data_IF_433018842673
#
_entry.id   IF_433018842673
#
_cell.length_a   1.000
_cell.length_b   1.000
_cell.length_c   1.000
_cell.angle_alpha   90.00
_cell.angle_beta   90.00
_cell.angle_gamma   90.00
#
_symmetry.space_group_name_H-M   'P 1'
#
loop_
_entity.id
_entity.type
_entity.pdbx_description
1 polymer ?
#
# COMPACT_ATOMS: atom_id res chain seq x y z
N UNK A 1 10.94 59.14 60.48
CA UNK A 1 11.17 57.34 59.92
C UNK A 1 10.40 56.57 59.24
N UNK A 2 9.47 56.74 59.60
CA UNK A 2 7.90 56.05 58.42
C UNK A 2 7.91 56.10 57.53
N UNK A 3 8.12 57.76 56.40
CA UNK A 3 8.33 57.67 55.11
C UNK A 3 9.49 56.77 54.10
N UNK A 4 10.56 56.79 54.91
CA UNK A 4 11.85 56.03 54.12
C UNK A 4 11.03 54.05 53.99
N UNK A 5 10.97 54.19 55.10
CA UNK A 5 9.51 52.23 54.86
C UNK A 5 8.61 52.28 53.96
N UNK A 6 8.12 53.25 53.57
CA UNK A 6 6.91 53.18 52.83
C UNK A 6 7.83 52.73 51.49
N UNK A 7 8.75 53.58 50.72
CA UNK A 7 9.22 53.46 50.10
C UNK A 7 10.07 52.34 49.41
N UNK A 8 10.64 51.59 50.41
CA UNK A 8 11.05 50.35 50.19
C UNK A 8 10.57 48.79 50.27
N UNK A 9 9.31 48.93 50.72
CA UNK A 9 8.05 47.89 51.46
C UNK A 9 7.90 47.45 49.67
N UNK A 10 7.11 47.99 48.74
CA UNK A 10 7.18 48.03 47.42
C UNK A 10 8.44 47.14 46.74
N UNK A 11 9.46 47.96 46.94
CA UNK A 11 10.57 47.43 46.16
C UNK A 11 11.04 46.23 46.37
N UNK A 12 10.81 45.72 47.88
CA UNK A 12 11.14 44.30 48.54
C UNK A 12 10.20 43.43 47.45
N UNK A 13 8.51 43.84 47.62
CA UNK A 13 7.65 43.25 47.31
C UNK A 13 8.04 42.69 45.67
N UNK A 14 8.54 43.54 45.31
CA UNK A 14 8.60 43.47 43.79
C UNK A 14 10.00 42.70 42.99
N UNK A 15 10.73 42.51 43.99
CA UNK A 15 12.11 41.78 43.83
C UNK A 15 11.62 40.31 44.58
N UNK A 16 10.76 40.03 45.43
CA UNK A 16 10.44 39.07 45.35
C UNK A 16 9.26 38.39 44.47
N UNK A 17 8.20 38.67 44.47
CA UNK A 17 7.64 38.53 43.01
C UNK A 17 8.25 38.05 41.45
N UNK A 18 9.65 38.78 41.43
CA UNK A 18 10.54 38.57 40.78
C UNK A 18 11.05 37.22 40.33
N UNK A 19 11.64 36.97 41.67
CA UNK A 19 12.57 36.04 42.18
C UNK A 19 11.66 34.38 42.11
N UNK A 20 10.05 34.84 42.85
CA UNK A 20 9.24 33.68 42.84
C UNK A 20 8.93 33.56 40.82
N UNK A 21 8.19 34.33 40.10
CA UNK A 21 7.79 34.46 38.77
C UNK A 21 8.82 34.17 37.61
N UNK A 22 9.98 34.68 37.95
CA UNK A 22 11.49 34.09 37.10
C UNK A 22 11.26 32.38 37.09
N UNK A 23 11.51 31.65 37.77
CA UNK A 23 11.52 30.42 37.83
C UNK A 23 10.30 29.30 37.43
N UNK A 24 9.47 29.86 37.86
CA UNK A 24 8.28 29.61 37.64
C UNK A 24 7.50 29.27 36.03
N UNK A 25 8.28 30.74 35.49
CA UNK A 25 8.04 31.27 34.00
C UNK A 25 9.18 30.11 32.81
N UNK A 26 10.13 30.54 33.76
CA UNK A 26 11.28 29.46 32.96
C UNK A 26 11.04 27.68 32.80
N UNK A 27 10.87 27.46 34.30
CA UNK A 27 10.17 25.51 34.21
C UNK A 27 9.51 25.37 33.65
N UNK A 28 8.10 26.12 33.00
CA UNK A 28 6.69 26.40 32.23
C UNK A 28 7.25 26.24 30.96
N UNK A 29 8.16 26.99 30.61
CA UNK A 29 8.67 27.28 28.97
C UNK A 29 9.37 25.67 29.25
N UNK A 30 10.35 25.22 29.89
CA UNK A 30 11.11 24.21 29.39
C UNK A 30 10.71 23.14 29.25
N UNK A 31 9.50 22.72 30.09
CA UNK A 31 8.45 21.96 30.35
C UNK A 31 7.70 21.89 28.56
N UNK A 32 7.15 23.06 28.43
CA UNK A 32 6.39 23.57 26.81
C UNK A 32 7.23 22.78 25.99
N UNK A 33 8.66 23.25 25.82
CA UNK A 33 9.51 22.71 24.52
C UNK A 33 9.73 21.30 24.48
N UNK A 34 9.84 20.80 25.71
CA UNK A 34 10.30 19.40 25.65
C UNK A 34 9.07 18.29 25.40
N UNK A 35 7.64 18.77 26.03
CA UNK A 35 6.84 17.98 25.76
C UNK A 35 6.04 18.38 24.08
N UNK A 36 6.76 19.43 23.80
CA UNK A 36 6.27 20.09 22.26
C UNK A 36 7.62 19.28 21.48
N UNK A 37 8.29 18.79 21.69
CA UNK A 37 9.50 18.23 20.36
C UNK A 37 9.37 16.89 20.87
N UNK A 38 9.02 16.23 22.04
CA UNK A 38 8.53 14.86 22.35
C UNK A 38 6.79 14.43 21.24
N UNK A 39 6.19 15.17 21.62
CA UNK A 39 4.58 14.88 20.67
C UNK A 39 5.19 15.42 19.12
N UNK A 40 5.84 16.03 18.78
CA UNK A 40 6.35 16.42 17.16
C UNK A 40 6.87 14.83 16.70
N UNK A 41 7.98 14.01 17.80
CA UNK A 41 8.24 13.50 17.09
C UNK A 41 7.94 12.24 17.18
N UNK A 42 7.00 11.60 18.33
CA UNK A 42 5.84 10.54 18.30
C UNK A 42 4.71 11.06 16.91
N UNK A 43 4.59 11.93 16.60
CA UNK A 43 3.70 12.12 15.62
C UNK A 43 4.51 11.76 14.30
N UNK A 44 5.83 12.39 14.09
CA UNK A 44 6.72 12.00 12.97
C UNK A 44 6.86 10.36 12.75
N UNK A 45 6.94 9.70 14.34
CA UNK A 45 7.24 8.58 14.10
C UNK A 45 5.95 7.02 13.98
N UNK A 46 5.12 8.09 14.03
CA UNK A 46 3.68 7.61 14.19
C UNK A 46 3.31 6.99 12.57
N UNK A 47 3.45 8.46 12.28
CA UNK A 47 3.51 8.83 10.46
C UNK A 47 4.46 7.66 9.51
N UNK A 48 5.61 7.99 10.09
CA UNK A 48 6.33 6.93 9.40
C UNK A 48 6.41 5.03 9.13
N UNK A 49 6.04 5.06 10.52
CA UNK A 49 5.79 3.53 10.94
C UNK A 49 4.21 3.29 10.30
N UNK A 50 3.16 4.03 9.93
CA UNK A 50 2.01 3.88 9.21
C UNK A 50 2.49 3.82 7.60
N UNK A 51 3.25 4.57 7.18
CA UNK A 51 3.69 4.39 5.79
C UNK A 51 4.40 3.14 5.49
N UNK A 52 5.30 2.84 6.46
CA UNK A 52 6.09 1.35 6.72
C UNK A 52 5.40 0.37 6.34
N UNK A 53 4.18 0.38 7.00
CA UNK A 53 3.41 -0.82 6.84
C UNK A 53 2.57 -0.93 5.48
N UNK A 54 1.98 0.57 4.87
CA UNK A 54 1.34 0.77 3.88
C UNK A 54 2.34 0.54 2.94
N UNK A 55 3.61 0.49 2.85
CA UNK A 55 4.25 0.17 1.91
C UNK A 55 4.56 -1.34 1.59
N UNK A 56 4.84 -1.86 2.91
CA UNK A 56 4.93 -3.55 2.84
C UNK A 56 3.48 -4.35 2.84
N UNK A 57 2.10 -3.91 2.85
CA UNK A 57 1.55 -4.18 2.24
C UNK A 57 0.96 -4.44 1.06
N UNK A 58 1.64 -3.08 0.15
CA UNK A 58 1.11 -2.79 -1.32
C UNK A 58 2.19 -3.59 -1.67
N UNK A 59 3.75 -4.14 -1.39
CA UNK A 59 4.74 -4.80 -1.71
C UNK A 59 4.43 -6.08 -1.35
N UNK A 60 3.65 -6.69 -0.53
CA UNK A 60 3.53 -8.06 0.36
C UNK A 60 2.20 -8.42 -1.33
N UNK A 61 1.29 -7.32 -1.80
CA UNK A 61 0.45 -7.63 -2.84
C UNK A 61 0.54 -7.37 -4.40
N UNK A 62 1.96 -7.09 -4.40
CA UNK A 62 2.46 -7.11 -5.86
C UNK A 62 3.27 -8.55 -5.72
N UNK A 63 4.01 -8.89 -4.63
CA UNK A 63 4.62 -10.10 -4.71
C UNK A 63 3.54 -10.98 -5.07
N UNK A 64 2.42 -11.29 -4.49
CA UNK A 64 1.77 -12.16 -4.42
C UNK A 64 1.03 -12.08 -6.31
N UNK A 65 1.01 -11.19 -6.58
CA UNK A 65 0.43 -10.90 -7.83
C UNK A 65 1.76 -11.32 -9.46
N UNK A 66 2.82 -10.96 -8.45
CA UNK A 66 4.11 -11.75 -9.28
C UNK A 66 4.32 -12.98 -9.25
N UNK A 67 4.11 -13.93 -7.93
CA UNK A 67 3.57 -15.16 -8.09
C UNK A 67 2.61 -15.83 -8.90
N UNK A 68 1.27 -15.48 -9.40
CA UNK A 68 0.37 -16.03 -9.73
C UNK A 68 0.55 -15.56 -10.75
N UNK A 69 1.48 -14.31 -11.95
CA UNK A 69 1.97 -14.01 -12.96
C UNK A 69 2.85 -15.60 -13.72
N UNK A 70 3.89 -15.79 -12.48
CA UNK A 70 4.71 -16.55 -12.95
C UNK A 70 4.00 -17.99 -12.60
N UNK A 71 3.10 -18.20 -11.90
CA UNK A 71 2.32 -19.60 -11.67
C UNK A 71 1.38 -19.66 -13.55
N UNK A 72 0.95 -18.49 -13.72
CA UNK A 72 -0.01 -18.87 -15.20
C UNK A 72 1.38 -18.70 -16.29
N UNK A 73 2.22 -17.82 -16.23
CA UNK A 73 3.51 -18.22 -17.27
C UNK A 73 3.90 -20.23 -17.33
N UNK A 74 4.41 -20.53 -16.39
CA UNK A 74 4.89 -21.38 -16.16
C UNK A 74 3.66 -22.84 -16.74
N UNK A 75 2.87 -22.73 -16.37
CA UNK A 75 1.47 -23.48 -16.80
C UNK A 75 1.89 -24.20 -17.93
N UNK A 76 1.84 -25.19 -18.41
CA UNK A 76 1.88 -26.02 -20.29
C UNK A 76 1.15 -26.32 -21.06
N UNK A 77 -0.49 -26.07 -20.17
CA UNK A 77 -1.36 -26.19 -21.00
C UNK A 77 -1.88 -24.75 -21.48
N UNK A 78 -1.73 -24.18 -20.76
CA UNK A 78 -2.20 -22.91 -20.95
C UNK A 78 -1.30 -22.07 -22.19
N UNK A 79 -0.01 -22.26 -21.80
CA UNK A 79 1.10 -22.11 -22.71
C UNK A 79 0.77 -22.72 -24.34
N UNK A 80 0.51 -24.15 -24.30
CA UNK A 80 -0.23 -24.81 -25.67
C UNK A 80 -1.01 -24.20 -26.00
N UNK A 81 -2.02 -23.92 -25.26
CA UNK A 81 -3.51 -23.37 -25.65
C UNK A 81 -3.03 -21.80 -26.16
N UNK A 82 -2.48 -21.20 -25.41
CA UNK A 82 -1.87 -19.86 -26.10
C UNK A 82 -1.09 -19.65 -27.35
N UNK A 83 -0.05 -20.63 -27.30
CA UNK A 83 0.21 -20.32 -28.82
C UNK A 83 -0.28 -21.17 -29.98
N UNK A 84 -1.57 -21.93 -29.39
CA UNK A 84 -2.25 -22.01 -30.92
C UNK A 84 -2.23 -23.52 -31.37
N UNK A 85 -1.80 -24.18 -30.52
CA UNK A 85 -1.31 -25.53 -30.62
C UNK A 85 -2.62 -26.56 -30.69
N UNK A 86 -3.87 -25.79 -30.09
CA UNK A 86 -5.23 -26.45 -30.01
C UNK A 86 -6.19 -26.04 -31.24
N UNK A 87 -6.15 -26.73 -32.45
CA UNK A 87 -6.76 -25.93 -33.46
C UNK A 87 -8.55 -26.57 -34.04
N UNK A 88 -8.91 -27.11 -32.51
CA UNK A 88 -10.16 -27.70 -32.90
C UNK A 88 -10.75 -26.92 -31.50
N UNK A 89 -11.89 -26.52 -31.62
CA UNK A 89 -12.70 -26.16 -30.41
C UNK A 89 -12.92 -27.49 -29.33
N UNK A 90 -12.87 -28.52 -29.65
CA UNK A 90 -13.05 -29.30 -28.35
C UNK A 90 -11.84 -29.50 -27.58
N UNK A 91 -10.99 -29.37 -28.47
CA UNK A 91 -9.99 -29.77 -27.84
C UNK A 91 -9.49 -28.60 -27.06
N UNK A 92 -9.44 -27.01 -27.26
CA UNK A 92 -9.94 -26.25 -26.82
C UNK A 92 -10.41 -25.76 -25.48
N UNK A 93 -11.67 -26.12 -25.03
CA UNK A 93 -12.63 -26.35 -24.38
C UNK A 93 -12.18 -27.61 -23.26
N UNK A 94 -11.62 -28.87 -23.35
CA UNK A 94 -10.77 -29.60 -22.92
C UNK A 94 -9.71 -29.40 -22.24
N UNK A 95 -8.67 -28.40 -22.75
CA UNK A 95 -7.78 -28.40 -22.08
C UNK A 95 -7.88 -27.16 -20.91
N UNK A 96 -8.90 -26.48 -21.45
CA UNK A 96 -9.83 -24.87 -20.60
C UNK A 96 -10.31 -25.57 -19.26
N UNK A 97 -11.12 -26.74 -19.65
CA UNK A 97 -11.89 -26.99 -18.46
C UNK A 97 -10.78 -28.43 -17.29
N UNK A 98 -10.18 -28.98 -18.14
CA UNK A 98 -9.58 -29.93 -17.40
C UNK A 98 -8.19 -29.05 -16.42
N UNK A 99 -7.46 -28.17 -17.10
CA UNK A 99 -6.09 -27.76 -16.31
C UNK A 99 -6.37 -26.41 -15.94
N UNK A 100 -7.10 -25.30 -16.70
CA UNK A 100 -7.13 -23.86 -16.84
C UNK A 100 -7.42 -23.43 -15.75
N UNK A 101 -9.16 -23.67 -15.78
CA UNK A 101 -10.21 -23.10 -15.19
C UNK A 101 -9.93 -23.42 -13.78
N UNK A 102 -9.53 -24.78 -13.24
CA UNK A 102 -8.68 -24.85 -12.02
C UNK A 102 -8.19 -24.22 -11.55
N UNK A 103 -7.24 -23.77 -12.14
CA UNK A 103 -5.57 -22.67 -12.19
C UNK A 103 -6.78 -21.10 -11.66
N UNK A 104 -7.12 -21.30 -12.83
CA UNK A 104 -8.39 -19.28 -12.88
C UNK A 104 -8.95 -19.08 -11.64
N UNK A 105 -9.64 -20.24 -11.20
CA UNK A 105 -10.59 -20.33 -10.01
C UNK A 105 -9.35 -20.40 -8.65
N UNK A 106 -8.74 -21.37 -8.73
CA UNK A 106 -7.83 -21.14 -7.18
C UNK A 106 -7.34 -19.92 -6.97
N UNK A 107 -6.97 -19.26 -7.88
CA UNK A 107 -6.58 -17.71 -8.06
C UNK A 107 -7.50 -16.50 -7.26
N UNK A 108 -8.66 -17.29 -8.07
CA UNK A 108 -10.07 -16.02 -7.66
C UNK A 108 -10.16 -16.84 -6.76
N UNK A 109 -10.33 -17.75 -5.93
CA UNK A 109 -10.55 -18.52 -4.56
C UNK A 109 -10.18 -17.67 -3.21
N UNK A 110 -8.68 -17.52 -4.02
CA UNK A 110 -7.42 -17.04 -3.23
C UNK A 110 -6.51 -15.49 -2.41
N UNK A 111 -7.50 -15.12 -3.57
CA UNK A 111 -7.13 -13.61 -3.56
C UNK A 111 -8.64 -12.75 -3.77
N UNK A 112 -9.30 -12.06 -3.09
CA UNK A 112 -10.71 -11.30 -3.45
C UNK A 112 -10.45 -10.29 -3.54
N UNK A 113 -8.82 -9.49 -3.81
CA UNK A 113 -8.62 -8.23 -4.52
C UNK A 113 -8.26 -8.33 -6.02
N UNK A 114 -8.30 -10.08 -6.69
CA UNK A 114 -8.31 -9.89 -8.20
C UNK A 114 -10.08 -10.06 -8.61
N UNK A 115 -10.01 -9.20 -9.02
CA UNK A 115 -11.35 -8.78 -9.86
C UNK A 115 -11.71 -9.43 -10.96
N UNK A 116 -10.41 -9.45 -12.21
CA UNK A 116 -11.15 -10.27 -13.17
C UNK A 116 -9.21 -10.71 -13.54
N UNK A 117 -9.50 -11.53 -14.53
CA UNK A 117 -8.28 -12.49 -15.18
C UNK A 117 -8.25 -12.43 -16.49
N UNK A 118 -7.60 -11.47 -17.39
CA UNK A 118 -7.65 -11.08 -18.71
C UNK A 118 -6.91 -11.75 -19.46
N UNK A 119 -6.55 -12.50 -20.09
CA UNK A 119 -5.69 -13.24 -20.77
C UNK A 119 -5.69 -12.85 -22.67
N UNK A 120 -4.67 -12.31 -22.68
CA UNK A 120 -4.67 -12.24 -24.28
C UNK A 120 -3.70 -13.40 -25.18
N UNK A 121 -4.41 -13.46 -26.18
CA UNK A 121 -4.00 -14.63 -27.19
C UNK A 121 -3.97 -14.38 -28.61
N UNK A 122 -2.96 -14.91 -29.24
CA UNK A 122 -3.14 -14.79 -30.76
C UNK A 122 -4.35 -16.31 -31.50
N UNK A 123 -4.68 -17.29 -30.17
CA UNK A 123 -5.58 -18.28 -30.55
C UNK A 123 -6.86 -17.56 -30.45
N UNK A 124 -7.52 -17.42 -32.00
CA UNK A 124 -8.87 -16.47 -32.29
C UNK A 124 -9.77 -18.03 -32.05
N UNK A 125 -9.69 -18.88 -31.98
CA UNK A 125 -10.50 -20.14 -31.38
C UNK A 125 -10.66 -20.16 -29.87
N UNK A 126 -9.49 -19.64 -28.91
CA UNK A 126 -9.44 -19.59 -27.53
C UNK A 126 -10.25 -18.41 -27.29
N UNK A 127 -9.87 -17.32 -27.94
CA UNK A 127 -10.53 -15.76 -27.67
C UNK A 127 -11.72 -15.66 -28.01
N UNK A 128 -12.65 -16.48 -28.90
CA UNK A 128 -13.68 -16.81 -29.13
C UNK A 128 -14.89 -17.58 -28.13
N UNK A 129 -14.11 -18.54 -28.07
CA UNK A 129 -15.08 -19.78 -26.68
C UNK A 129 -14.81 -19.17 -25.61
N UNK A 130 -13.62 -18.77 -25.21
CA UNK A 130 -13.27 -18.64 -23.88
C UNK A 130 -13.61 -17.02 -23.35
N UNK A 131 -13.98 -17.00 -21.80
CA UNK A 131 -14.79 -15.73 -21.69
C UNK A 131 -13.50 -15.02 -20.99
N UNK A 132 -12.65 -15.52 -20.53
CA UNK A 132 -11.00 -14.89 -19.74
C UNK A 132 -10.54 -14.74 -20.55
N UNK A 133 -10.56 -15.21 -22.09
CA UNK A 133 -9.38 -14.97 -23.50
C UNK A 133 -10.12 -13.84 -24.54
N UNK A 134 -9.36 -13.34 -25.03
CA UNK A 134 -9.29 -11.88 -25.68
C UNK A 134 -8.23 -11.81 -26.45
N UNK A 135 -8.51 -11.15 -27.96
CA UNK A 135 -7.75 -11.54 -28.92
C UNK A 135 -6.82 -10.60 -28.33
N UNK A 136 -5.63 -10.37 -28.75
CA UNK A 136 -4.31 -9.68 -28.82
C UNK A 136 -4.61 -8.33 -29.21
N UNK A 137 -5.18 -8.40 -30.48
CA UNK A 137 -6.00 -6.69 -31.18
C UNK A 137 -6.97 -6.30 -29.95
N UNK A 138 -7.75 -6.83 -29.62
CA UNK A 138 -8.36 -6.21 -28.13
C UNK A 138 -7.56 -5.90 -27.10
N UNK A 139 -6.30 -5.55 -26.97
CA UNK A 139 -5.54 -4.98 -26.24
C UNK A 139 -5.54 -3.74 -26.14
N UNK A 140 -6.76 -3.02 -26.43
CA UNK A 140 -6.77 -1.63 -25.70
C UNK A 140 -6.47 -0.92 -25.08
N UNK A 141 -4.73 -0.97 -24.86
CA UNK A 141 -4.12 0.13 -23.76
C UNK A 141 -4.84 0.11 -22.12
N UNK A 142 -5.12 -1.08 -21.41
CA UNK A 142 -5.72 -0.89 -20.37
C UNK A 142 -4.14 -0.50 -19.30
N UNK A 143 -4.66 0.39 -18.73
CA UNK A 143 -4.11 1.10 -17.86
C UNK A 143 -2.83 -0.09 -16.97
N UNK A 144 -1.67 0.40 -17.08
CA UNK A 144 -0.48 -0.83 -16.46
C UNK A 144 -0.26 -2.17 -17.32
N UNK A 145 0.25 -1.97 -18.14
CA UNK A 145 0.92 -3.16 -19.10
C UNK A 145 2.13 -3.91 -17.96
N UNK A 146 2.26 -4.72 -17.21
CA UNK A 146 3.57 -5.63 -17.04
C UNK A 146 4.19 -6.35 -18.52
N UNK A 147 4.83 -6.10 -19.41
CA UNK A 147 5.24 -6.18 -20.15
C UNK A 147 5.84 -7.76 -19.87
N UNK A 148 5.68 -8.74 -21.17
CA UNK A 148 6.10 -10.17 -21.37
C UNK A 148 6.47 -10.06 -22.43
N UNK A 149 7.78 -10.31 -22.49
CA UNK A 149 8.57 -10.31 -23.68
C UNK A 149 9.07 -11.66 -23.27
#
# INVERSE_FOLDING_TARGET
MLQKQKKLLPRVICCYFLAVFIPIVLLSFMIYHYFSDQRIKEYTTDRITSLLMEQNSLENELDIVQQYSSQLQSDYELRLLLHGIYTSNSKVVRAYNTQIYSLLSNIRLHNPNIRDISIYTENEIAANLLKEFYPLSAQLFSKTLIHFC
#
